data_IF_632197022135
#
_entry.id   IF_632197022135
#
_cell.length_a   1.000
_cell.length_b   1.000
_cell.length_c   1.000
_cell.angle_alpha   90.00
_cell.angle_beta   90.00
_cell.angle_gamma   90.00
#
_symmetry.space_group_name_H-M   'P 1'
#
loop_
_entity.id
_entity.type
_entity.pdbx_description
1 polymer ?
#
# COMPACT_ATOMS: atom_id res chain seq x y z
N UNK A 1 -3.74 2.24 19.19
CA UNK A 1 -2.94 2.68 17.74
C UNK A 1 -2.10 3.62 17.60
N UNK A 2 -1.78 4.37 18.49
CA UNK A 2 -0.69 5.43 18.39
C UNK A 2 0.91 4.50 18.18
N UNK A 3 0.74 3.09 19.04
CA UNK A 3 2.04 2.62 19.76
C UNK A 3 2.33 1.80 18.11
N UNK A 4 1.02 1.36 17.38
CA UNK A 4 1.16 0.39 15.84
C UNK A 4 1.69 1.44 15.36
N UNK A 5 1.56 2.89 15.11
CA UNK A 5 1.72 4.00 13.78
C UNK A 5 3.42 4.07 14.22
N UNK A 6 3.59 4.36 15.20
CA UNK A 6 4.87 4.41 15.78
C UNK A 6 5.79 3.37 15.63
N UNK A 7 5.50 1.88 15.32
CA UNK A 7 6.15 0.71 14.55
C UNK A 7 6.21 0.92 13.49
N UNK A 8 5.00 1.19 12.92
CA UNK A 8 4.93 0.57 11.13
C UNK A 8 5.88 1.78 10.36
N UNK A 9 5.76 3.45 11.08
CA UNK A 9 6.57 4.25 10.99
C UNK A 9 8.60 4.14 10.86
N UNK A 10 8.46 3.43 11.80
CA UNK A 10 10.12 2.84 12.00
C UNK A 10 10.61 1.89 11.29
N UNK A 11 9.02 1.14 10.94
CA UNK A 11 9.61 0.18 9.83
C UNK A 11 9.50 1.07 8.04
N UNK A 12 9.06 1.78 8.10
CA UNK A 12 9.02 2.30 6.85
C UNK A 12 10.68 2.48 6.64
N UNK A 13 10.83 3.22 7.60
CA UNK A 13 12.30 4.06 7.69
C UNK A 13 13.40 3.16 7.82
N UNK A 14 13.48 2.03 7.92
CA UNK A 14 14.24 1.16 8.41
C UNK A 14 14.28 0.38 6.94
N UNK A 15 13.25 -0.35 6.43
CA UNK A 15 13.07 -1.01 4.88
C UNK A 15 14.00 0.01 4.34
N UNK A 16 13.31 1.39 4.22
CA UNK A 16 13.86 2.42 3.26
C UNK A 16 15.51 2.54 2.86
N UNK A 17 15.70 2.51 4.32
CA UNK A 17 17.65 2.37 4.49
C UNK A 17 18.20 1.44 3.75
N UNK A 18 17.62 0.16 3.98
CA UNK A 18 17.99 -1.40 3.95
C UNK A 18 18.18 -1.24 2.04
N UNK A 19 16.81 -1.24 1.44
CA UNK A 19 16.19 -1.17 0.38
C UNK A 19 17.16 -0.42 -0.91
N UNK A 20 17.42 0.92 0.04
CA UNK A 20 18.35 2.08 -1.06
C UNK A 20 19.71 1.40 -1.30
N UNK A 21 19.68 0.29 -0.51
CA UNK A 21 21.37 -0.32 -0.64
C UNK A 21 21.89 -0.97 -1.82
N UNK A 22 19.82 -1.53 -2.27
CA UNK A 22 19.64 -2.51 -3.36
C UNK A 22 20.00 -1.51 -4.71
N UNK A 23 21.09 -2.05 -6.21
CA UNK A 23 21.05 -1.13 -6.91
C UNK A 23 19.84 -1.05 -7.78
N UNK A 24 19.85 0.02 -8.68
CA UNK A 24 18.72 -0.23 -9.96
C UNK A 24 18.67 -1.75 -10.75
N UNK A 25 20.27 -2.22 -11.13
CA UNK A 25 19.96 -3.40 -12.03
C UNK A 25 19.73 -4.19 -10.99
N UNK A 26 19.94 -4.76 -9.61
CA UNK A 26 19.92 -6.14 -8.69
C UNK A 26 17.83 -5.69 -8.71
N UNK A 27 17.73 -4.44 -8.65
CA UNK A 27 15.87 -4.42 -8.00
C UNK A 27 15.20 -4.92 -9.55
N UNK A 28 15.52 -5.05 -10.40
CA UNK A 28 14.87 -5.22 -11.97
C UNK A 28 15.37 -7.04 -12.14
N UNK A 29 15.97 -7.49 -11.60
CA UNK A 29 16.59 -9.27 -12.02
C UNK A 29 15.12 -9.40 -11.20
N UNK A 30 14.82 -10.77 -12.16
CA UNK A 30 14.07 -11.81 -11.95
C UNK A 30 14.35 -12.64 -11.03
N UNK A 31 13.92 -13.09 -9.92
CA UNK A 31 14.39 -14.48 -9.04
C UNK A 31 14.48 -15.87 -10.02
N UNK A 32 13.23 -15.62 -10.36
CA UNK A 32 13.26 -16.89 -10.84
C UNK A 32 12.10 -16.84 -12.51
N UNK A 33 11.88 -17.95 -13.07
CA UNK A 33 11.10 -17.71 -14.13
C UNK A 33 9.13 -16.87 -13.67
N UNK A 34 8.92 -16.17 -14.41
CA UNK A 34 6.84 -16.10 -13.34
C UNK A 34 7.20 -15.27 -11.91
N UNK A 35 8.14 -15.36 -11.59
CA UNK A 35 8.64 -14.47 -10.28
C UNK A 35 8.81 -12.96 -10.58
N UNK A 36 8.33 -12.04 -9.68
CA UNK A 36 8.66 -10.59 -9.67
C UNK A 36 9.32 -10.28 -9.42
N UNK A 37 10.08 -9.47 -10.29
CA UNK A 37 11.50 -8.29 -9.21
C UNK A 37 11.24 -7.79 -8.25
N UNK A 38 12.19 -6.81 -7.82
CA UNK A 38 11.64 -5.94 -6.85
C UNK A 38 11.18 -5.04 -6.97
N UNK A 39 11.23 -4.36 -8.08
CA UNK A 39 10.64 -3.47 -8.88
C UNK A 39 9.24 -3.62 -8.81
N UNK A 40 8.52 -4.44 -8.95
CA UNK A 40 7.52 -5.28 -9.74
C UNK A 40 6.85 -5.47 -7.79
N UNK A 41 7.82 -5.87 -7.10
CA UNK A 41 6.98 -6.14 -5.66
C UNK A 41 6.84 -4.75 -5.05
N UNK A 42 7.54 -3.85 -5.19
CA UNK A 42 7.28 -2.47 -4.73
C UNK A 42 6.53 -1.82 -5.10
N UNK A 43 6.34 -1.89 -6.34
CA UNK A 43 4.80 -1.55 -7.54
C UNK A 43 3.66 -2.16 -6.63
N UNK A 44 3.62 -3.35 -6.86
CA UNK A 44 2.95 -3.55 -5.76
C UNK A 44 2.17 -3.33 -4.68
N UNK A 45 3.16 -3.15 -4.04
CA UNK A 45 2.83 -2.56 -2.74
C UNK A 45 2.64 -0.69 -2.37
N UNK A 46 2.93 -0.27 -3.64
CA UNK A 46 2.12 0.58 -4.17
C UNK A 46 0.51 0.87 -4.36
N UNK A 47 0.15 0.42 -5.48
CA UNK A 47 -1.02 -0.64 -5.57
C UNK A 47 -1.92 -0.65 -4.16
N UNK A 48 -1.42 -1.43 -3.55
CA UNK A 48 -2.14 -1.63 -2.13
C UNK A 48 -2.46 -0.47 -1.31
N UNK A 49 -1.16 0.14 -1.47
CA UNK A 49 -1.08 1.50 -1.10
C UNK A 49 -2.45 2.69 -1.42
N UNK A 50 -2.11 2.45 -2.67
CA UNK A 50 -3.26 3.28 -3.29
C UNK A 50 -4.71 2.76 -3.47
N UNK A 51 -5.07 1.84 -3.17
CA UNK A 51 -6.28 1.09 -3.09
C UNK A 51 -7.36 1.07 -1.58
N UNK A 52 -6.17 1.54 -0.50
CA UNK A 52 -6.24 1.44 0.79
C UNK A 52 -6.63 2.79 0.97
N UNK A 53 -5.98 3.40 0.57
CA UNK A 53 -6.05 5.31 0.53
C UNK A 53 -7.74 5.01 0.16
N UNK A 54 -7.92 4.60 -1.39
CA UNK A 54 -9.57 5.42 -1.35
C UNK A 54 -10.50 4.60 -0.27
N UNK A 55 -10.13 3.53 0.38
CA UNK A 55 -11.05 2.46 1.02
C UNK A 55 -10.84 3.50 2.41
N UNK A 56 -9.62 3.74 3.29
CA UNK A 56 -9.34 5.08 4.11
C UNK A 56 -10.56 6.31 4.34
N UNK A 57 -10.61 6.62 3.10
CA UNK A 57 -11.10 8.19 2.51
C UNK A 57 -12.51 7.61 2.40
N UNK A 58 -13.34 6.96 1.85
CA UNK A 58 -14.46 7.05 1.39
C UNK A 58 -15.30 6.05 2.39
N UNK A 59 -14.82 5.27 3.17
CA UNK A 59 -15.89 4.81 4.25
C UNK A 59 -16.01 5.66 5.25
N UNK A 60 -15.06 6.53 5.38
CA UNK A 60 -15.50 7.94 6.19
C UNK A 60 -17.03 8.44 6.32
N UNK A 61 -17.33 8.28 4.83
CA UNK A 61 -17.96 9.21 4.30
C UNK A 61 -19.28 8.33 3.74
N UNK A 62 -19.33 7.09 3.87
CA UNK A 62 -20.53 5.92 3.14
C UNK A 62 -20.14 4.84 3.97
N UNK A 63 -21.15 5.26 5.06
CA UNK A 63 -20.99 3.24 6.05
C UNK A 63 -21.79 2.37 4.80
N UNK A 64 -21.22 0.97 4.90
CA UNK A 64 -22.00 0.01 3.98
C UNK A 64 -21.27 0.37 2.59
N UNK A 65 -19.99 0.86 2.46
CA UNK A 65 -20.04 1.16 1.27
C UNK A 65 -19.29 -0.20 0.17
N UNK A 66 -19.66 -0.38 -0.78
CA UNK A 66 -19.06 -1.10 -2.02
C UNK A 66 -18.16 -0.83 -2.59
N UNK A 67 -16.99 -1.63 -2.79
CA UNK A 67 -15.68 -1.30 -3.30
C UNK A 67 -15.41 -2.57 -4.12
N UNK A 68 -14.82 -2.83 -5.15
CA UNK A 68 -14.45 -4.11 -5.97
C UNK A 68 -13.30 -4.01 -5.72
N UNK A 69 -12.76 -5.25 -6.01
CA UNK A 69 -11.80 -5.90 -5.42
C UNK A 69 -10.44 -5.22 -7.00
N UNK A 70 -9.45 -5.58 -6.58
CA UNK A 70 -8.77 -5.09 -8.08
C UNK A 70 -7.37 -6.05 -8.35
N UNK A 71 -7.22 -6.71 -9.73
CA UNK A 71 -6.42 -7.08 -9.85
C UNK A 71 -4.88 -7.00 -10.20
N UNK A 72 -4.18 -7.60 -8.71
CA UNK A 72 -2.82 -7.30 -8.49
C UNK A 72 -1.86 -6.93 -9.99
N UNK A 73 -1.92 -8.31 -10.33
CA UNK A 73 -0.93 -8.63 -12.03
C UNK A 73 -1.30 -7.49 -12.58
N UNK A 74 -2.98 -7.45 -13.03
CA UNK A 74 -2.97 -6.62 -14.36
C UNK A 74 -2.78 -5.34 -14.23
N UNK A 75 -2.54 -4.67 -12.74
CA UNK A 75 -2.08 -3.28 -12.20
C UNK A 75 -0.59 -3.36 -12.20
N UNK A 76 0.11 -4.27 -11.89
CA UNK A 76 2.17 -4.59 -11.79
C UNK A 76 1.93 -4.40 -13.62
N UNK A 77 1.50 -5.05 -14.27
CA UNK A 77 2.13 -5.38 -15.76
C UNK A 77 1.34 -3.68 -16.04
N UNK A 78 0.46 -3.37 -16.07
CA UNK A 78 -0.17 -1.84 -16.94
C UNK A 78 0.90 -0.86 -16.53
N UNK A 79 1.21 -0.89 -15.32
CA UNK A 79 2.12 0.56 -14.98
C UNK A 79 3.83 0.32 -15.63
N UNK A 80 4.11 -1.24 -15.62
CA UNK A 80 5.35 -1.16 -16.05
C UNK A 80 6.25 -0.52 -15.25
N UNK A 81 6.10 -1.03 -13.90
CA UNK A 81 7.12 -0.48 -13.11
C UNK A 81 9.24 -1.28 -13.38
N UNK A 82 8.21 -2.31 -13.89
CA UNK A 82 10.25 -2.90 -14.49
C UNK A 82 10.87 -1.59 -15.20
N UNK A 83 10.28 -0.71 -15.58
CA UNK A 83 11.05 0.14 -16.19
C UNK A 83 11.56 1.73 -15.66
N UNK A 84 10.64 1.81 -14.19
CA UNK A 84 11.05 2.91 -13.49
C UNK A 84 12.36 2.72 -12.62
N UNK A 85 12.40 4.18 -12.37
CA UNK A 85 13.92 3.94 -11.65
C UNK A 85 13.56 3.52 -10.60
N UNK A 86 14.72 2.72 -9.38
CA UNK A 86 14.25 2.28 -8.01
C UNK A 86 14.53 3.01 -7.33
N UNK A 87 15.29 3.94 -7.46
CA UNK A 87 14.92 5.51 -6.17
C UNK A 87 13.98 5.91 -6.16
N UNK A 88 13.25 5.96 -7.48
CA UNK A 88 12.14 6.86 -7.47
C UNK A 88 11.12 5.73 -6.79
N UNK A 89 11.03 4.85 -7.21
CA UNK A 89 9.61 3.99 -6.77
C UNK A 89 9.99 4.09 -5.43
N UNK A 90 11.20 3.60 -4.57
CA UNK A 90 11.44 3.84 -2.83
C UNK A 90 11.00 5.34 -2.27
N UNK A 91 11.31 6.34 -2.76
CA UNK A 91 11.14 7.26 -2.25
C UNK A 91 9.55 7.72 -2.71
N UNK A 92 9.16 7.20 -3.64
CA UNK A 92 7.28 7.34 -3.49
C UNK A 92 6.79 6.40 -3.08
N UNK A 93 7.40 5.06 -2.37
CA UNK A 93 6.52 4.06 -1.34
C UNK A 93 6.76 4.60 -0.27
N UNK A 94 7.77 5.02 0.24
CA UNK A 94 8.55 5.58 1.34
C UNK A 94 7.43 6.91 1.55
N UNK A 95 7.41 7.69 0.84
CA UNK A 95 6.64 9.33 0.78
C UNK A 95 4.79 9.03 1.18
N UNK A 96 4.45 7.71 0.09
CA UNK A 96 3.07 7.28 0.29
C UNK A 96 2.71 6.57 1.40
N UNK A 97 3.43 6.15 2.23
CA UNK A 97 3.26 5.02 3.60
C UNK A 97 3.31 6.17 4.85
N UNK A 98 4.30 6.90 4.65
CA UNK A 98 4.24 7.75 5.76
C UNK A 98 2.77 8.72 5.62
N UNK A 99 2.55 9.60 4.04
CA UNK A 99 0.95 9.92 3.93
C UNK A 99 0.49 9.39 4.64
N UNK A 100 -0.51 8.09 4.04
CA UNK A 100 -1.08 7.14 4.62
C UNK A 100 -0.85 6.69 6.27
N UNK A 101 -0.45 6.61 6.97
CA UNK A 101 0.06 6.69 8.04
C UNK A 101 -0.62 8.19 8.96
N UNK A 102 0.11 9.29 8.23
CA UNK A 102 -1.60 10.62 8.60
C UNK A 102 -2.57 10.22 8.50
N UNK A 103 -2.72 9.91 7.27
CA UNK A 103 -4.33 9.69 7.16
C UNK A 103 -5.01 8.78 8.18
N UNK A 104 -4.45 7.62 8.43
CA UNK A 104 -4.91 6.96 9.66
C UNK A 104 -4.95 7.41 11.33
N UNK A 105 -3.79 8.03 11.39
CA UNK A 105 -3.74 9.29 12.62
C UNK A 105 -4.83 9.89 12.76
N UNK A 106 -5.91 10.77 11.92
CA UNK A 106 -6.62 11.47 11.76
C UNK A 106 -7.72 11.20 11.08
N UNK A 107 -8.16 9.97 11.39
CA UNK A 107 -9.16 9.25 10.82
C UNK A 107 -10.09 9.41 12.58
N UNK A 108 -11.27 9.88 12.48
CA UNK A 108 -12.33 10.11 13.99
C UNK A 108 -12.65 8.59 14.40
N UNK A 109 -12.58 8.65 15.31
CA UNK A 109 -12.47 6.85 15.87
C UNK A 109 -13.77 6.70 15.69
N UNK A 110 -15.30 7.44 15.64
CA UNK A 110 -16.48 7.03 15.45
C UNK A 110 -16.30 6.01 13.90
N UNK A 111 -15.63 7.07 13.10
CA UNK A 111 -15.85 6.44 11.79
C UNK A 111 -15.12 4.64 11.38
N UNK A 112 -14.46 4.56 12.57
CA UNK A 112 -13.13 3.18 12.39
C UNK A 112 -14.69 2.05 13.06
N UNK A 113 -15.87 2.47 13.09
CA UNK A 113 -16.94 1.18 12.83
C UNK A 113 -17.79 1.09 11.99
N UNK A 114 -17.69 2.52 10.84
CA UNK A 114 -18.04 1.96 9.44
C UNK A 114 -17.37 1.04 8.80
N UNK A 115 -18.35 0.25 8.08
CA UNK A 115 -18.45 -1.04 7.06
C UNK A 115 -18.31 -1.03 5.78
N UNK A 116 -17.25 -1.97 5.37
CA UNK A 116 -16.85 -1.78 4.18
C UNK A 116 -17.27 -3.32 3.24
N UNK A 117 -17.61 -3.70 2.17
CA UNK A 117 -17.41 -4.62 1.63
C UNK A 117 -16.54 -4.66 0.17
N UNK A 118 -15.62 -5.56 0.36
CA UNK A 118 -14.55 -5.52 -0.82
C UNK A 118 -14.49 -6.52 -1.99
N UNK A 119 -15.30 -6.59 -3.03
CA UNK A 119 -15.46 -7.54 -4.35
C UNK A 119 -16.87 -8.43 -3.19
N UNK A 120 -16.56 -9.69 -3.49
CA UNK A 120 -17.73 -10.68 -2.80
C UNK A 120 -17.39 -11.28 -1.60
N UNK A 121 -16.81 -10.46 -0.73
CA UNK A 121 -15.90 -10.23 0.54
C UNK A 121 -17.32 -10.06 1.70
N UNK A 122 -17.21 -10.72 2.91
CA UNK A 122 -18.01 -10.40 4.00
C UNK A 122 -17.57 -8.73 4.23
N UNK A 123 -18.69 -8.10 5.11
CA UNK A 123 -18.48 -6.68 5.26
C UNK A 123 -17.65 -6.81 6.50
N UNK A 124 -16.57 -5.69 6.04
CA UNK A 124 -15.58 -5.55 7.61
C UNK A 124 -15.66 -3.91 7.83
N UNK A 125 -15.13 -3.89 8.84
CA UNK A 125 -15.25 -2.48 9.63
C UNK A 125 -13.63 -1.76 9.12
N UNK A 126 -13.98 -0.47 9.13
CA UNK A 126 -12.69 0.27 8.50
C UNK A 126 -11.29 0.13 9.90
N UNK A 127 -12.11 -0.01 10.58
CA UNK A 127 -10.80 -0.46 11.61
C UNK A 127 -9.98 -1.54 11.52
N UNK A 128 -11.15 -2.04 10.85
CA UNK A 128 -9.98 -4.00 10.65
C UNK A 128 -9.49 -3.47 9.05
N UNK A 129 -9.52 -2.66 8.69
CA UNK A 129 -8.68 -2.58 7.38
C UNK A 129 -7.90 -1.50 7.73
N UNK A 130 -8.06 -1.04 8.27
CA UNK A 130 -6.50 -0.32 8.81
C UNK A 130 -5.66 -0.90 9.45
#
# INVERSE_FOLDING_TARGET
>A
MQFILSEFDDTIKTASERLSQITDAESAEFPAPGKWSKKQIIGHLLDSASNNHQRFIRVQHTDGLQMPRYEQEQWVTSQNYQSESWSDLLAFWKSYNQHLLHVIANIPEEKLAHTVRIGDGEPVTLGFVV
#
